data_IF_897682263175
#
_entry.id   IF_897682263175
#
_cell.length_a   1.000
_cell.length_b   1.000
_cell.length_c   1.000
_cell.angle_alpha   90.00
_cell.angle_beta   90.00
_cell.angle_gamma   90.00
#
_symmetry.space_group_name_H-M   'P 1'
#
loop_
_entity.id
_entity.type
_entity.pdbx_description
1 polymer ?
#
# COMPACT_ATOMS: atom_id res chain seq x y z
N UNK A 1 -8.35 -15.21 -33.19
CA UNK A 1 -9.46 -15.93 -32.18
C UNK A 1 -8.62 -16.56 -31.36
N UNK A 2 -7.33 -17.70 -30.91
CA UNK A 2 -7.03 -18.54 -29.96
C UNK A 2 -6.20 -17.12 -29.28
N UNK A 3 -5.75 -16.08 -29.43
CA UNK A 3 -5.48 -15.24 -27.87
C UNK A 3 -6.12 -14.95 -27.40
N UNK A 4 -7.82 -14.03 -28.06
CA UNK A 4 -8.33 -14.10 -27.34
C UNK A 4 -8.90 -14.61 -26.20
N UNK A 5 -9.28 -16.18 -26.52
CA UNK A 5 -9.73 -17.29 -25.64
C UNK A 5 -8.92 -17.39 -24.29
N UNK A 6 -7.53 -17.63 -24.78
CA UNK A 6 -6.07 -17.30 -23.79
C UNK A 6 -6.37 -16.39 -22.61
N UNK A 7 -6.69 -14.91 -23.08
CA UNK A 7 -6.71 -13.57 -22.36
C UNK A 7 -8.04 -13.96 -21.84
N UNK A 8 -8.63 -14.38 -21.66
CA UNK A 8 -10.20 -14.55 -21.06
C UNK A 8 -10.21 -15.48 -19.99
N UNK A 9 -9.59 -16.79 -20.41
CA UNK A 9 -8.86 -17.93 -19.53
C UNK A 9 -8.12 -17.41 -17.94
N UNK A 10 -7.37 -17.08 -18.73
CA UNK A 10 -5.86 -16.03 -17.79
C UNK A 10 -6.85 -15.46 -16.47
N UNK A 11 -7.76 -14.25 -17.25
CA UNK A 11 -8.56 -13.36 -16.43
C UNK A 11 -9.04 -14.10 -15.25
N UNK A 12 -10.26 -14.98 -15.51
CA UNK A 12 -11.09 -15.82 -14.28
C UNK A 12 -9.93 -16.46 -13.76
N UNK A 13 -9.31 -17.37 -14.19
CA UNK A 13 -8.70 -17.82 -13.46
C UNK A 13 -7.79 -17.32 -12.12
N UNK A 14 -7.12 -16.00 -12.68
CA UNK A 14 -6.42 -15.41 -11.85
C UNK A 14 -7.36 -14.45 -10.36
N UNK A 15 -8.83 -13.94 -10.99
CA UNK A 15 -10.05 -14.05 -10.31
C UNK A 15 -10.28 -14.62 -9.37
N UNK A 16 -10.77 -15.95 -9.39
CA UNK A 16 -10.93 -17.09 -8.56
C UNK A 16 -9.82 -17.36 -7.84
N UNK A 17 -8.67 -17.25 -8.22
CA UNK A 17 -7.85 -17.29 -7.53
C UNK A 17 -7.37 -16.02 -6.48
N UNK A 18 -7.48 -14.82 -6.85
CA UNK A 18 -7.69 -14.05 -5.86
C UNK A 18 -8.34 -13.75 -4.77
N UNK A 19 -9.59 -14.49 -5.03
CA UNK A 19 -11.07 -14.37 -4.32
C UNK A 19 -10.67 -15.55 -3.29
N UNK A 20 -10.35 -16.52 -3.70
CA UNK A 20 -9.92 -17.50 -2.49
C UNK A 20 -9.01 -17.32 -1.68
N UNK A 21 -7.74 -16.19 -2.06
CA UNK A 21 -6.96 -16.12 -1.02
C UNK A 21 -7.07 -14.68 -0.52
N UNK A 22 -8.34 -13.73 -0.55
CA UNK A 22 -9.52 -13.25 0.53
C UNK A 22 -10.13 -13.62 1.52
N UNK A 23 -10.55 -14.84 0.24
CA UNK A 23 -11.85 -15.53 1.46
C UNK A 23 -10.60 -16.00 2.54
N UNK A 24 -9.69 -16.99 2.38
CA UNK A 24 -8.93 -17.64 3.08
C UNK A 24 -8.74 -16.44 4.36
N UNK A 25 -7.94 -15.11 4.12
CA UNK A 25 -7.47 -14.31 4.77
C UNK A 25 -8.84 -13.92 5.70
N UNK A 26 -9.75 -13.43 4.85
CA UNK A 26 -10.86 -13.19 5.99
C UNK A 26 -11.33 -14.40 7.17
N UNK A 27 -11.41 -15.37 6.64
CA UNK A 27 -11.45 -16.47 7.65
C UNK A 27 -10.76 -16.58 8.52
N UNK A 28 -9.20 -16.37 8.39
CA UNK A 28 -8.05 -16.85 9.39
C UNK A 28 -8.58 -15.33 10.00
N UNK A 29 -9.05 -14.29 10.01
CA UNK A 29 -9.02 -12.59 10.89
C UNK A 29 -10.57 -13.15 11.64
N UNK A 30 -11.47 -13.77 11.11
CA UNK A 30 -12.71 -13.90 11.91
C UNK A 30 -12.09 -15.83 13.27
N UNK A 31 -11.00 -15.92 12.67
CA UNK A 31 -10.78 -17.20 14.21
C UNK A 31 -10.18 -16.55 14.84
N UNK A 32 -9.09 -15.36 14.43
CA UNK A 32 -8.50 -14.77 14.91
C UNK A 32 -9.48 -13.60 16.34
N UNK A 33 -10.29 -13.22 15.78
CA UNK A 33 -11.37 -12.55 16.91
C UNK A 33 -11.82 -12.87 17.53
N UNK A 34 -12.42 -14.26 17.10
CA UNK A 34 -13.40 -15.08 17.73
C UNK A 34 -12.47 -15.85 18.97
N UNK A 35 -11.24 -16.45 18.61
CA UNK A 35 -10.19 -17.18 19.76
C UNK A 35 -9.80 -16.23 20.88
N UNK A 36 -9.44 -14.72 20.74
CA UNK A 36 -9.03 -13.49 21.42
C UNK A 36 -10.72 -13.21 22.15
N UNK A 37 -11.94 -12.84 21.55
CA UNK A 37 -13.02 -12.85 22.11
C UNK A 37 -13.82 -13.97 23.08
N UNK A 38 -13.07 -14.79 22.98
CA UNK A 38 -13.22 -16.32 23.91
C UNK A 38 -12.71 -16.10 25.22
N UNK A 39 -11.22 -15.50 25.00
CA UNK A 39 -10.55 -15.63 25.71
C UNK A 39 -10.34 -14.34 26.38
N UNK A 40 -11.28 -13.89 26.70
CA UNK A 40 -11.34 -12.44 26.86
C UNK A 40 -10.28 -11.49 27.23
N UNK A 41 -9.55 -11.34 25.73
CA UNK A 41 -8.37 -10.62 25.71
C UNK A 41 -8.60 -9.80 24.60
N UNK A 42 -9.84 -9.12 24.18
CA UNK A 42 -10.33 -8.14 23.51
C UNK A 42 -9.08 -6.82 23.73
N UNK A 43 -8.36 -6.62 22.40
CA UNK A 43 -8.26 -4.91 22.71
C UNK A 43 -8.20 -4.48 21.75
N UNK A 44 -8.15 -2.86 21.43
CA UNK A 44 -8.40 -2.05 20.76
C UNK A 44 -7.91 -2.20 19.03
N UNK A 45 -7.20 -2.98 19.09
CA UNK A 45 -6.12 -3.53 17.61
C UNK A 45 -7.33 -4.76 16.78
N UNK A 46 -8.04 -5.37 18.07
CA UNK A 46 -9.03 -6.20 17.09
C UNK A 46 -10.12 -5.64 16.42
N UNK A 47 -10.42 -4.06 16.84
CA UNK A 47 -11.88 -3.32 16.63
C UNK A 47 -11.04 -2.59 15.42
N UNK A 48 -9.80 -2.49 15.21
CA UNK A 48 -8.82 -1.38 14.01
C UNK A 48 -9.09 -2.74 12.75
N UNK A 49 -8.72 -4.42 12.64
CA UNK A 49 -8.72 -5.24 11.86
C UNK A 49 -10.32 -5.44 11.68
N UNK A 50 -11.42 -4.98 12.03
CA UNK A 50 -12.20 -4.93 11.18
C UNK A 50 -12.87 -4.38 10.05
N UNK A 51 -12.38 -2.75 9.86
CA UNK A 51 -12.01 -1.85 8.94
C UNK A 51 -11.58 -2.79 7.78
N UNK A 52 -10.85 -2.84 7.31
CA UNK A 52 -9.70 -3.35 6.24
C UNK A 52 -10.60 -4.51 6.28
N UNK A 53 -11.07 -5.31 6.55
CA UNK A 53 -11.81 -6.86 6.57
C UNK A 53 -12.81 -6.17 5.67
N UNK A 54 -13.53 -5.03 6.57
CA UNK A 54 -14.87 -4.57 5.73
C UNK A 54 -14.58 -3.74 4.36
N UNK A 55 -13.62 -3.66 4.35
CA UNK A 55 -13.62 -3.04 2.95
C UNK A 55 -12.97 -3.50 2.10
N UNK A 56 -11.98 -5.28 2.14
CA UNK A 56 -11.73 -6.04 1.60
C UNK A 56 -13.27 -6.72 1.05
N UNK A 57 -14.03 -6.76 1.90
CA UNK A 57 -15.46 -7.75 1.53
C UNK A 57 -16.10 -6.41 -0.02
N UNK A 58 -16.21 -5.10 0.43
CA UNK A 58 -16.31 -4.37 -0.75
C UNK A 58 -15.77 -4.40 -1.76
N UNK A 59 -14.35 -4.37 -1.80
CA UNK A 59 -13.38 -4.67 -2.95
C UNK A 59 -13.72 -5.85 -3.73
N UNK A 60 -13.91 -7.30 -3.03
CA UNK A 60 -14.06 -8.68 -3.71
C UNK A 60 -15.41 -8.41 -4.23
N UNK A 61 -16.55 -7.54 -4.03
CA UNK A 61 -17.75 -7.56 -4.57
C UNK A 61 -17.70 -6.73 -5.75
N UNK A 62 -16.75 -5.12 -5.69
CA UNK A 62 -16.26 -4.86 -7.02
C UNK A 62 -15.66 -5.44 -7.78
N UNK A 63 -14.75 -6.23 -7.90
CA UNK A 63 -14.28 -6.85 -8.51
C UNK A 63 -15.01 -7.73 -9.44
N UNK A 64 -16.08 -8.30 -8.50
CA UNK A 64 -17.01 -9.20 -9.52
C UNK A 64 -17.73 -8.91 -10.28
N UNK A 65 -18.21 -7.54 -9.99
CA UNK A 65 -19.28 -6.83 -10.11
C UNK A 65 -18.69 -6.19 -11.51
N UNK A 66 -17.40 -5.80 -11.74
CA UNK A 66 -16.72 -5.31 -12.98
C UNK A 66 -16.67 -6.45 -13.67
N UNK A 67 -15.83 -7.75 -13.27
CA UNK A 67 -15.59 -9.23 -13.90
C UNK A 67 -16.77 -9.45 -15.08
N UNK A 68 -18.40 -9.64 -14.13
CA UNK A 68 -19.43 -9.50 -14.87
C UNK A 68 -19.72 -8.82 -15.99
N UNK A 69 -19.58 -7.19 -15.69
CA UNK A 69 -19.83 -6.69 -16.92
C UNK A 69 -18.87 -6.53 -17.91
N UNK A 70 -17.63 -7.04 -18.13
CA UNK A 70 -16.98 -7.04 -19.12
C UNK A 70 -17.47 -8.22 -19.73
N UNK A 71 -17.26 -9.30 -19.50
CA UNK A 71 -17.81 -10.48 -20.25
C UNK A 71 -19.18 -10.37 -21.46
N UNK A 72 -19.91 -8.91 -20.61
CA UNK A 72 -21.20 -8.71 -21.47
C UNK A 72 -20.85 -8.24 -22.70
N UNK A 73 -19.95 -7.31 -22.55
CA UNK A 73 -19.77 -5.81 -23.25
C UNK A 73 -18.16 -5.85 -24.20
N UNK A 74 -18.16 -5.64 -25.29
CA UNK A 74 -17.57 -5.08 -26.23
C UNK A 74 -18.20 -3.17 -26.78
N UNK A 75 -19.27 -3.49 -25.62
CA UNK A 75 -19.96 -2.28 -26.86
C UNK A 75 -20.82 -1.32 -25.34
N UNK A 76 -21.42 -1.70 -23.87
CA UNK A 76 -21.76 -1.31 -23.46
C UNK A 76 -21.08 -0.27 -22.61
N UNK A 77 -21.67 1.37 -22.35
CA UNK A 77 -20.70 2.85 -22.34
C UNK A 77 -20.59 1.81 -20.82
N UNK A 78 -19.24 2.17 -20.11
CA UNK A 78 -18.59 2.44 -18.57
C UNK A 78 -20.12 2.79 -17.85
N UNK A 79 -20.54 1.93 -16.98
CA UNK A 79 -21.52 2.08 -15.73
C UNK A 79 -21.47 3.75 -15.56
N UNK A 80 -22.19 4.24 -15.37
CA UNK A 80 -21.84 5.66 -15.03
C UNK A 80 -22.46 5.79 -13.35
N UNK A 81 -21.97 4.66 -12.20
CA UNK A 81 -22.07 4.80 -10.96
C UNK A 81 -20.60 4.94 -10.32
N UNK A 82 -20.94 5.76 -9.06
CA UNK A 82 -19.85 6.30 -8.09
C UNK A 82 -18.58 4.90 -7.99
N UNK A 83 -19.82 3.87 -7.45
CA UNK A 83 -19.09 2.54 -7.21
C UNK A 83 -18.05 1.98 -8.28
N UNK A 84 -18.37 2.21 -9.65
CA UNK A 84 -17.35 1.85 -10.55
C UNK A 84 -16.70 2.94 -10.65
N UNK A 85 -16.32 3.71 -10.24
CA UNK A 85 -15.50 4.82 -10.37
C UNK A 85 -14.31 4.76 -10.19
N UNK A 86 -12.81 4.75 -10.45
CA UNK A 86 -11.31 4.38 -10.75
C UNK A 86 -11.11 5.51 -9.28
N UNK A 87 -12.10 6.21 -9.22
CA UNK A 87 -11.74 7.04 -7.37
C UNK A 87 -11.80 6.33 -6.42
N UNK A 88 -13.35 5.08 -6.08
CA UNK A 88 -13.55 5.00 -5.18
C UNK A 88 -12.61 2.87 -5.45
N UNK A 89 -12.23 2.87 -5.91
CA UNK A 89 -11.42 1.59 -6.43
C UNK A 89 -10.33 2.28 -5.43
N UNK A 90 -9.67 2.95 -5.87
CA UNK A 90 -8.30 3.63 -5.45
C UNK A 90 -8.21 3.48 -3.73
N UNK A 91 -10.05 4.24 -3.36
CA UNK A 91 -10.12 4.78 -2.17
C UNK A 91 -10.09 3.24 -1.55
N UNK A 92 -10.62 2.41 -1.72
CA UNK A 92 -10.82 1.10 -0.86
C UNK A 92 -9.19 0.39 -1.08
N UNK A 93 -8.65 0.30 -2.18
CA UNK A 93 -7.09 -0.63 -1.84
C UNK A 93 -6.35 0.38 -1.21
N UNK A 94 -6.21 1.69 -1.32
CA UNK A 94 -5.45 2.61 -0.34
C UNK A 94 -5.75 1.96 1.16
N UNK A 95 -7.35 2.37 1.54
CA UNK A 95 -7.69 1.74 3.10
C UNK A 95 -6.89 0.59 3.17
N UNK A 96 -7.80 -0.11 2.47
CA UNK A 96 -7.28 -1.89 2.93
C UNK A 96 -5.65 -2.17 3.20
N UNK A 97 -4.91 -1.16 2.46
CA UNK A 97 -3.47 -1.21 2.26
C UNK A 97 -2.91 -0.84 3.76
N UNK A 98 -3.42 0.86 3.63
CA UNK A 98 -3.32 1.56 5.24
C UNK A 98 -3.63 1.25 6.54
N UNK A 99 -4.73 0.38 7.02
CA UNK A 99 -5.52 -0.61 7.94
C UNK A 99 -4.06 -1.88 7.95
N UNK A 100 -4.03 -2.29 7.29
CA UNK A 100 -3.16 -3.60 7.12
C UNK A 100 -1.64 -3.35 7.76
N UNK A 101 -1.13 -2.14 7.24
CA UNK A 101 -0.02 -1.58 8.19
C UNK A 101 0.23 -0.93 9.31
N UNK A 102 -0.91 -0.91 9.58
CA UNK A 102 -0.96 -0.39 10.85
C UNK A 102 -1.59 -1.69 12.01
N UNK A 103 -2.03 -2.72 11.52
CA UNK A 103 -2.13 -3.78 12.73
C UNK A 103 -1.01 -4.79 12.13
N UNK A 104 -0.49 -5.05 11.16
CA UNK A 104 0.70 -5.43 11.25
C UNK A 104 1.93 -4.87 11.97
N UNK A 105 1.89 -3.68 11.59
CA UNK A 105 3.25 -3.16 12.53
C UNK A 105 3.35 -3.15 13.96
N UNK A 106 2.12 -3.51 14.75
CA UNK A 106 2.25 -3.44 16.15
C UNK A 106 2.79 -4.83 16.84
N UNK A 107 2.58 -6.19 15.61
CA UNK A 107 3.17 -7.51 16.39
C UNK A 107 4.13 -7.89 15.74
N UNK A 108 4.98 -8.29 16.38
CA UNK A 108 6.53 -8.67 16.06
C UNK A 108 7.09 -9.79 15.64
N UNK A 109 5.50 -10.82 15.72
CA UNK A 109 6.47 -12.61 15.48
C UNK A 109 6.00 -12.77 13.87
N UNK A 110 5.07 -12.18 13.27
CA UNK A 110 4.97 -12.18 11.67
C UNK A 110 5.38 -11.39 10.99
N UNK A 111 7.13 -10.41 10.84
CA UNK A 111 7.55 -9.81 10.43
C UNK A 111 7.76 -10.74 9.07
N UNK A 112 8.32 -11.69 9.40
CA UNK A 112 10.11 -12.59 8.54
C UNK A 112 9.18 -12.72 7.59
N UNK A 113 8.27 -13.24 6.69
CA UNK A 113 7.37 -13.59 6.19
C UNK A 113 6.53 -13.18 4.92
N UNK A 114 6.28 -11.57 4.80
CA UNK A 114 5.58 -10.69 4.49
C UNK A 114 6.24 -9.36 3.76
N UNK A 115 7.39 -9.37 3.84
CA UNK A 115 8.46 -8.58 3.45
C UNK A 115 8.72 -8.16 1.92
N UNK A 116 8.24 -8.58 1.10
CA UNK A 116 8.19 -8.57 -0.54
C UNK A 116 6.94 -7.78 -0.79
N UNK A 117 6.06 -8.19 -0.56
CA UNK A 117 4.53 -7.46 -1.56
C UNK A 117 4.37 -6.30 -1.10
N UNK A 118 5.25 -5.40 0.52
CA UNK A 118 4.71 -4.54 0.68
C UNK A 118 5.72 -3.01 0.87
N UNK A 119 6.68 -3.41 0.22
CA UNK A 119 7.89 -2.02 -0.11
C UNK A 119 7.35 -0.76 0.16
N UNK A 120 6.34 -0.24 -0.25
CA UNK A 120 5.35 1.68 -0.35
C UNK A 120 4.94 1.11 1.37
N UNK A 121 4.27 0.73 2.25
CA UNK A 121 3.82 0.62 3.33
C UNK A 121 4.47 0.18 4.78
N UNK A 122 6.19 -0.47 4.12
CA UNK A 122 7.05 -1.17 5.36
C UNK A 122 7.11 0.03 6.12
N UNK A 123 6.87 1.08 5.49
CA UNK A 123 7.59 2.20 6.37
C UNK A 123 6.96 2.91 7.63
N UNK A 124 5.64 2.76 7.45
CA UNK A 124 4.73 2.75 8.99
C UNK A 124 5.27 1.21 9.93
N UNK A 125 5.19 0.29 9.38
CA UNK A 125 5.24 -0.68 10.47
C UNK A 125 6.97 -1.10 10.52
N UNK A 126 7.90 -0.31 9.82
CA UNK A 126 8.86 0.02 10.38
C UNK A 126 9.31 1.09 11.59
N UNK A 127 8.33 2.14 11.67
CA UNK A 127 8.69 3.60 12.44
C UNK A 127 7.68 2.48 13.69
N UNK A 128 6.73 2.06 13.85
CA UNK A 128 5.92 1.47 14.50
C UNK A 128 6.47 -0.06 15.54
N UNK A 129 7.59 -0.69 14.35
CA UNK A 129 8.46 -1.60 15.31
C UNK A 129 9.53 -1.16 16.40
N UNK A 130 9.84 0.20 15.68
CA UNK A 130 11.37 1.50 16.66
C UNK A 130 10.68 1.58 17.21
N UNK A 131 8.96 2.12 17.50
CA UNK A 131 8.33 2.60 18.83
C UNK A 131 8.14 1.37 19.61
N UNK A 132 8.19 0.20 19.65
CA UNK A 132 7.66 -0.96 19.82
C UNK A 132 8.83 -1.24 20.92
N UNK A 133 10.07 -0.94 20.59
CA UNK A 133 11.54 -0.85 21.06
C UNK A 133 11.80 0.04 22.38
N UNK A 134 10.91 0.84 22.65
CA UNK A 134 10.98 1.67 23.59
C UNK A 134 10.06 1.83 24.64
N UNK A 135 10.42 1.47 25.92
CA UNK A 135 9.77 1.04 26.62
C UNK A 135 8.52 2.31 27.22
N UNK A 136 7.36 2.16 27.77
CA UNK A 136 6.14 3.06 27.77
C UNK A 136 6.70 4.18 28.94
N UNK A 137 6.78 6.02 28.43
CA UNK A 137 6.66 6.26 29.13
C UNK A 137 8.09 7.48 28.56
N UNK A 138 9.27 6.99 27.78
CA UNK A 138 9.79 7.64 26.95
C UNK A 138 9.67 8.88 26.01
N UNK A 139 10.26 9.93 25.99
CA UNK A 139 9.72 11.25 24.78
C UNK A 139 9.97 10.30 23.16
N UNK A 140 10.67 9.35 23.18
CA UNK A 140 11.05 8.75 21.48
C UNK A 140 9.85 8.46 21.35
N UNK A 141 8.57 7.61 22.15
CA UNK A 141 7.75 7.19 21.76
C UNK A 141 6.59 8.04 21.43
N UNK A 142 6.67 9.09 22.37
CA UNK A 142 5.60 9.88 21.72
C UNK A 142 6.17 10.82 20.07
N UNK A 143 7.08 10.99 20.01
CA UNK A 143 7.80 11.50 18.78
C UNK A 143 7.46 10.44 17.54
N UNK A 144 7.57 9.22 17.75
CA UNK A 144 7.03 8.15 16.87
C UNK A 144 5.87 7.95 16.68
N UNK A 145 4.90 8.44 17.44
CA UNK A 145 2.88 8.45 17.43
C UNK A 145 2.81 10.32 16.40
N UNK A 146 3.48 10.65 16.65
CA UNK A 146 3.40 12.35 15.74
C UNK A 146 3.72 12.04 14.67
N UNK A 147 5.26 11.37 14.28
CA UNK A 147 5.39 10.85 13.15
C UNK A 147 4.68 9.97 12.24
N UNK A 148 3.80 9.05 13.05
CA UNK A 148 2.60 8.38 12.34
C UNK A 148 1.62 9.65 11.79
N UNK A 149 0.94 10.25 12.80
CA UNK A 149 0.03 11.24 12.83
C UNK A 149 0.41 11.45 11.17
N UNK A 150 1.34 12.46 11.38
CA UNK A 150 2.13 13.24 10.27
C UNK A 150 2.26 12.66 8.77
N UNK A 151 2.78 11.71 9.17
CA UNK A 151 2.42 10.76 7.88
C UNK A 151 0.89 10.49 7.11
N UNK A 152 0.30 10.05 8.10
CA UNK A 152 -1.64 10.14 7.73
C UNK A 152 -1.68 11.28 7.40
N UNK A 153 -1.15 12.04 7.54
CA UNK A 153 -1.99 13.41 7.37
C UNK A 153 -1.56 13.74 6.13
N UNK A 154 -0.12 13.69 6.03
CA UNK A 154 0.36 14.06 4.61
C UNK A 154 -0.63 13.12 3.39
N UNK A 155 -0.68 11.92 3.73
CA UNK A 155 -1.33 10.91 2.90
C UNK A 155 -2.69 11.45 2.78
N UNK A 156 -3.43 11.63 3.74
CA UNK A 156 -4.97 12.24 3.67
C UNK A 156 -4.74 13.15 2.82
N UNK A 157 -4.04 14.72 2.48
CA UNK A 157 -3.74 15.73 1.92
C UNK A 157 -3.90 15.08 0.37
N UNK A 158 -2.88 13.85 0.11
CA UNK A 158 -2.50 13.74 -0.82
C UNK A 158 -3.72 13.05 -1.89
N UNK A 159 -5.01 12.64 -1.03
CA UNK A 159 -6.42 12.24 -1.32
C UNK A 159 -7.00 13.22 -1.88
N UNK A 160 -6.98 14.13 -0.70
CA UNK A 160 -7.97 15.32 -1.25
C UNK A 160 -7.24 16.30 -2.50
N UNK A 161 -5.97 16.16 -2.56
CA UNK A 161 -5.66 17.37 -3.71
C UNK A 161 -5.86 16.22 -4.85
N UNK A 162 -5.95 14.71 -5.24
CA UNK A 162 -6.72 14.03 -6.11
C UNK A 162 -7.81 14.02 -6.61
N UNK A 163 -8.51 14.59 -5.00
CA UNK A 163 -10.28 14.74 -5.93
C UNK A 163 -10.17 16.40 -6.38
N UNK A 164 -9.93 16.71 -5.82
CA UNK A 164 -10.06 18.21 -5.60
C UNK A 164 -9.68 19.27 -6.88
N UNK A 165 -8.24 18.62 -8.04
CA UNK A 165 -7.45 18.97 -8.63
C UNK A 165 -8.58 19.15 -9.84
N UNK A 166 -9.48 18.50 -10.14
CA UNK A 166 -10.07 18.66 -11.50
C UNK A 166 -11.44 19.35 -11.36
N UNK A 167 -11.17 20.80 -11.76
CA UNK A 167 -12.80 21.45 -11.54
C UNK A 167 -13.46 21.50 -12.61
N UNK A 168 -15.07 21.17 -12.49
CA UNK A 168 -16.16 21.05 -13.73
C UNK A 168 -16.41 19.78 -13.94
N UNK A 169 -15.63 18.52 -13.42
CA UNK A 169 -16.58 17.07 -13.45
C UNK A 169 -16.47 16.14 -12.42
N UNK A 170 -17.75 15.69 -11.90
CA UNK A 170 -17.86 15.22 -10.61
C UNK A 170 -16.46 13.84 -10.44
N UNK A 171 -16.00 14.75 -8.91
CA UNK A 171 -14.88 14.11 -8.62
C UNK A 171 -14.73 12.69 -8.28
N UNK A 172 -15.84 12.04 -8.48
CA UNK A 172 -15.59 10.39 -8.61
C UNK A 172 -15.55 9.96 -10.49
N UNK A 173 -15.97 11.04 -11.18
CA UNK A 173 -15.75 10.37 -12.63
C UNK A 173 -14.32 11.41 -13.29
N UNK A 174 -12.90 11.35 -12.61
CA UNK A 174 -11.81 11.88 -13.13
C UNK A 174 -11.65 11.09 -14.53
N UNK A 175 -11.57 12.46 -15.31
CA UNK A 175 -10.85 11.91 -16.34
C UNK A 175 -9.45 12.54 -16.59
N UNK A 176 -8.56 11.31 -16.31
CA UNK A 176 -6.85 11.72 -15.90
C UNK A 176 -6.16 11.48 -17.03
N UNK A 177 -7.13 12.28 -17.88
CA UNK A 177 -6.04 12.16 -19.43
C UNK A 177 -6.04 13.99 -19.81
N UNK A 178 -7.35 14.93 -18.27
CA UNK A 178 -6.92 15.94 -18.69
C UNK A 178 -6.43 16.60 -17.25
N UNK A 179 -6.48 15.76 -16.08
CA UNK A 179 -6.17 16.17 -15.11
C UNK A 179 -5.20 15.47 -14.76
N UNK A 180 -4.07 14.86 -14.98
CA UNK A 180 -2.80 13.85 -14.35
C UNK A 180 -1.81 14.41 -14.12
N UNK A 181 -1.29 15.70 -14.57
CA UNK A 181 0.14 16.50 -14.63
C UNK A 181 0.54 16.88 -13.07
N UNK A 182 -0.61 17.37 -12.87
CA UNK A 182 -0.26 17.92 -10.93
C UNK A 182 -0.74 17.10 -10.17
N UNK A 183 -1.78 16.03 -10.18
CA UNK A 183 -1.84 14.90 -9.29
C UNK A 183 -0.63 14.06 -8.92
N UNK A 184 0.08 13.34 -10.15
CA UNK A 184 1.36 12.49 -10.01
C UNK A 184 2.26 13.70 -9.68
N UNK A 185 2.32 14.72 -9.87
CA UNK A 185 3.88 15.47 -9.33
C UNK A 185 3.58 15.51 -8.05
N UNK A 186 2.23 16.04 -7.14
CA UNK A 186 2.10 15.97 -6.11
C UNK A 186 2.18 15.00 -5.82
N UNK A 187 1.62 13.82 -5.85
CA UNK A 187 2.02 12.79 -5.20
C UNK A 187 3.29 12.29 -5.20
N UNK A 188 4.13 12.25 -5.80
CA UNK A 188 5.46 11.90 -6.09
C UNK A 188 6.29 12.78 -5.21
N UNK A 189 6.03 14.20 -5.08
CA UNK A 189 6.71 14.94 -4.25
C UNK A 189 6.61 14.67 -2.56
N UNK A 190 5.00 14.11 -2.54
CA UNK A 190 4.83 13.93 -0.66
C UNK A 190 5.40 12.08 -0.67
N UNK A 191 5.39 11.32 -1.50
CA UNK A 191 6.18 10.33 -1.68
C UNK A 191 7.93 10.19 -1.09
N UNK A 192 8.39 11.38 -2.18
CA UNK A 192 9.65 11.16 -1.72
C UNK A 192 10.03 12.23 -0.57
N UNK A 193 8.58 13.24 -0.06
CA UNK A 193 9.28 13.73 1.17
C UNK A 193 9.02 12.84 2.53
N UNK A 194 7.68 11.68 2.29
CA UNK A 194 7.44 10.91 3.18
C UNK A 194 8.88 10.09 3.61
N UNK A 195 9.80 9.71 2.39
CA UNK A 195 10.67 8.76 2.60
C UNK A 195 11.89 9.52 3.13
N UNK A 196 12.46 10.67 2.72
CA UNK A 196 13.41 11.43 3.21
C UNK A 196 13.35 11.93 4.70
N UNK A 197 11.88 12.33 5.41
CA UNK A 197 11.28 12.30 6.58
C UNK A 197 11.81 11.06 7.59
N UNK A 198 11.69 9.83 6.88
CA UNK A 198 11.17 8.59 7.31
C UNK A 198 13.42 8.01 7.72
N UNK A 199 14.19 8.65 6.80
CA UNK A 199 15.32 8.17 6.77
C UNK A 199 16.14 9.43 7.70
N UNK A 200 15.46 10.54 7.25
CA UNK A 200 16.46 11.59 8.58
C UNK A 200 15.95 11.32 10.03
N UNK A 201 14.94 10.93 10.09
CA UNK A 201 14.01 11.05 11.70
C UNK A 201 14.17 9.97 13.10
N UNK A 202 14.93 8.46 12.27
CA UNK A 202 15.78 8.54 12.86
C UNK A 202 17.49 8.32 12.95
N UNK A 203 18.04 8.79 11.83
CA UNK A 203 19.49 9.68 12.08
C UNK A 203 19.74 10.57 12.73
N UNK A 204 18.57 11.25 13.16
CA UNK A 204 18.68 12.23 13.84
C UNK A 204 18.12 12.03 15.26
N UNK A 205 17.73 10.85 15.55
CA UNK A 205 17.20 10.12 16.97
C UNK A 205 18.95 9.80 17.47
N UNK A 206 19.14 9.39 16.62
CA UNK A 206 20.59 8.58 16.77
C UNK A 206 21.93 9.13 16.61
N UNK A 207 21.72 10.04 16.02
CA UNK A 207 23.18 11.36 16.47
C UNK A 207 22.96 12.06 17.54
N UNK A 208 22.12 11.65 18.57
CA UNK A 208 21.93 12.70 20.32
C UNK A 208 22.65 11.64 20.73
N UNK A 209 22.42 10.17 20.54
CA UNK A 209 22.11 8.82 21.47
C UNK A 209 23.58 8.25 21.21
N UNK A 210 24.43 8.49 22.68
CA UNK A 210 25.66 7.66 22.75
C UNK A 210 25.62 6.61 23.09
N UNK A 211 25.50 5.41 21.81
CA UNK A 211 25.68 3.94 22.07
C UNK A 211 27.29 3.17 23.15
N UNK A 212 27.09 2.67 24.19
CA UNK A 212 27.94 2.17 24.66
C UNK A 212 28.57 0.55 23.56
N UNK A 213 27.64 0.33 22.91
CA UNK A 213 27.70 -1.04 22.14
C UNK A 213 27.85 -0.85 20.96
N UNK A 214 28.91 -1.49 19.72
CA UNK A 214 28.61 -1.64 18.56
C UNK A 214 28.34 -2.20 17.71
N UNK A 215 27.71 -3.48 18.22
CA UNK A 215 26.76 -4.26 17.83
C UNK A 215 25.24 -3.33 17.38
N UNK A 216 24.50 -2.83 18.15
CA UNK A 216 23.40 -1.87 17.88
C UNK A 216 23.66 -0.96 16.58
N UNK A 217 24.69 -0.73 16.82
CA UNK A 217 24.80 0.28 15.44
C UNK A 217 24.31 -0.02 13.92
N UNK A 218 25.32 -1.67 13.98
CA UNK A 218 24.95 -2.01 12.35
C UNK A 218 23.61 -2.90 12.01
N UNK A 219 23.12 -3.20 13.04
CA UNK A 219 21.49 -3.26 12.70
C UNK A 219 20.81 -2.49 12.39
N UNK A 220 20.89 -1.03 12.92
CA UNK A 220 20.74 -0.15 12.79
C UNK A 220 20.84 0.71 11.21
N UNK A 221 22.32 0.48 11.34
CA UNK A 221 22.67 0.49 9.37
C UNK A 221 22.29 -0.43 8.54
N UNK A 222 21.88 -1.61 8.31
CA UNK A 222 21.32 -2.20 8.12
C UNK A 222 20.02 -1.87 7.47
N UNK A 223 18.66 -2.10 8.77
CA UNK A 223 17.95 -1.40 8.18
C UNK A 223 17.66 0.20 7.29
N UNK A 224 18.67 0.66 7.96
CA UNK A 224 19.17 2.52 6.85
C UNK A 224 19.35 2.13 5.69
N UNK A 225 20.17 0.90 5.04
CA UNK A 225 20.42 1.09 3.88
C UNK A 225 19.06 0.21 2.85
N UNK A 226 18.50 -1.23 3.60
CA UNK A 226 17.31 -1.26 2.93
C UNK A 226 16.03 -0.10 2.96
N UNK A 227 15.89 0.73 3.68
CA UNK A 227 15.28 1.91 3.56
C UNK A 227 15.91 2.91 2.18
N UNK A 228 17.14 2.83 2.29
CA UNK A 228 17.83 3.83 0.85
C UNK A 228 17.55 3.41 -0.37
N UNK A 229 17.61 1.98 -0.71
CA UNK A 229 18.00 0.73 -1.53
C UNK A 229 16.07 1.05 -1.46
N UNK A 230 15.08 0.54 -1.21
CA UNK A 230 13.76 0.73 -1.86
C UNK A 230 13.03 2.06 -2.23
N UNK A 231 13.74 3.74 -1.64
CA UNK A 231 13.53 4.79 -2.23
C UNK A 231 13.82 4.75 -3.55
N UNK A 232 15.66 4.28 -3.48
CA UNK A 232 16.09 4.35 -5.17
C UNK A 232 14.96 3.77 -6.35
N UNK A 233 14.65 2.68 -5.56
CA UNK A 233 13.68 1.38 -6.25
C UNK A 233 12.44 2.07 -6.78
N UNK A 234 11.90 2.90 -5.74
CA UNK A 234 10.90 3.63 -5.96
C UNK A 234 11.06 5.09 -6.62
N UNK A 235 11.63 5.26 -6.63
CA UNK A 235 12.10 6.10 -7.99
C UNK A 235 12.24 6.03 -9.42
N UNK A 236 13.04 4.92 -9.42
CA UNK A 236 13.40 4.24 -10.77
C UNK A 236 11.85 3.89 -11.36
N UNK A 237 10.73 3.22 -10.72
CA UNK A 237 9.30 3.13 -11.16
C UNK A 237 8.96 4.20 -11.12
N UNK A 238 9.12 5.51 -10.51
CA UNK A 238 8.20 7.04 -10.93
C UNK A 238 9.07 7.28 -12.37
N UNK A 239 10.26 7.15 -12.47
CA UNK A 239 11.06 7.28 -13.78
C UNK A 239 10.61 6.80 -14.94
N UNK A 240 10.11 5.47 -14.98
CA UNK A 240 9.74 4.78 -16.04
C UNK A 240 7.99 4.70 -16.23
N UNK A 241 7.24 4.95 -14.94
CA UNK A 241 6.07 6.19 -15.23
C UNK A 241 5.88 6.81 -15.66
N UNK A 242 6.82 8.02 -15.79
CA UNK A 242 6.60 8.97 -16.25
C UNK A 242 7.25 8.92 -17.72
N UNK A 243 7.76 8.11 -18.00
CA UNK A 243 8.43 7.85 -19.37
C UNK A 243 7.89 7.04 -20.18
N UNK A 244 7.07 6.39 -19.35
CA UNK A 244 5.83 5.34 -19.87
C UNK A 244 4.59 6.40 -20.75
N UNK A 245 3.88 7.27 -19.48
CA UNK A 245 3.03 8.65 -19.77
C UNK A 245 3.43 9.50 -21.01
N UNK A 246 4.65 9.51 -21.21
CA UNK A 246 5.15 10.19 -22.63
C UNK A 246 4.93 9.22 -23.53
N UNK A 247 5.79 7.66 -23.80
CA UNK A 247 5.64 7.02 -25.02
C UNK A 247 3.96 7.01 -25.41
N UNK A 248 2.96 7.36 -25.62
CA UNK A 248 1.49 6.82 -25.83
C UNK A 248 0.97 5.70 -25.23
N UNK A 249 -0.04 5.41 -25.70
CA UNK A 249 -0.92 4.51 -25.54
C UNK A 249 -0.47 2.77 -25.02
N UNK A 250 0.62 2.39 -26.07
CA UNK A 250 0.95 1.31 -26.02
C UNK A 250 1.88 1.02 -24.65
N UNK A 251 2.29 1.99 -24.02
CA UNK A 251 2.65 2.15 -22.67
C UNK A 251 2.10 1.70 -21.60
N UNK A 252 1.11 0.78 -21.33
CA UNK A 252 0.13 0.38 -20.74
C UNK A 252 0.56 -1.18 -20.28
N UNK A 253 1.38 -1.82 -21.64
CA UNK A 253 1.62 -2.95 -21.14
C UNK A 253 3.28 -3.09 -20.78
N UNK A 254 3.89 -1.92 -20.98
CA UNK A 254 5.43 -1.92 -19.89
C UNK A 254 5.06 -1.22 -18.65
N UNK A 255 3.66 -0.82 -18.53
CA UNK A 255 3.48 -0.38 -16.89
C UNK A 255 3.12 -2.08 -15.84
N UNK A 256 2.39 -2.57 -16.54
CA UNK A 256 1.95 -3.94 -16.10
C UNK A 256 2.85 -5.17 -15.75
N UNK A 257 4.11 -4.90 -16.96
CA UNK A 257 5.61 -5.81 -16.84
C UNK A 257 6.31 -5.33 -15.90
N UNK A 258 6.56 -3.84 -15.37
CA UNK A 258 7.22 -3.04 -14.42
C UNK A 258 6.42 -3.18 -13.20
N UNK A 259 5.09 -3.55 -12.95
CA UNK A 259 4.44 -3.74 -11.94
C UNK A 259 5.21 -5.19 -11.82
N UNK A 260 4.49 -5.83 -12.53
CA UNK A 260 5.48 -7.12 -11.73
C UNK A 260 6.72 -7.44 -11.62
N UNK A 261 7.27 -6.66 -12.38
CA UNK A 261 9.09 -6.87 -11.78
C UNK A 261 8.99 -6.36 -10.56
N UNK A 262 8.37 -5.35 -10.01
CA UNK A 262 8.72 -5.10 -8.65
C UNK A 262 8.12 -5.84 -7.28
N UNK A 263 7.06 -7.32 -8.22
CA UNK A 263 6.24 -8.06 -6.90
C UNK A 263 8.21 -9.14 -6.82
N UNK A 264 8.47 -9.55 -8.01
CA UNK A 264 9.56 -10.77 -8.07
C UNK A 264 10.89 -10.35 -7.65
N UNK A 265 11.07 -8.90 -7.65
CA UNK A 265 12.64 -8.82 -7.45
C UNK A 265 12.49 -8.49 -5.68
N UNK A 266 12.93 -9.06 -4.66
CA UNK A 266 13.83 -10.19 -4.83
C UNK A 266 13.65 -11.77 -4.06
N UNK A 267 14.14 -12.35 -4.96
CA UNK A 267 14.14 -14.10 -4.51
C UNK A 267 15.76 -14.95 -4.19
N UNK A 268 16.79 -13.80 -5.05
CA UNK A 268 17.91 -14.48 -5.43
C UNK A 268 18.91 -13.74 -4.51
N UNK A 269 18.79 -13.37 -3.35
CA UNK A 269 19.81 -12.98 -2.43
C UNK A 269 20.50 -13.74 -1.13
N UNK A 270 20.76 -15.23 -1.60
CA UNK A 270 20.74 -16.30 -0.79
C UNK A 270 22.27 -16.62 -1.70
N UNK A 271 23.76 -15.76 -1.79
CA UNK A 271 24.80 -16.43 -1.76
C UNK A 271 26.07 -15.76 -1.11
#
# INVERSE_FOLDING_TARGET
MSFLYLQCQTNLLLAVSITLVHFLSLSMTIVRIRHRWRTGRIWWDDYIVVIPWAFDFISTILLWTEYKNTDISLYTPDPEGFVYSNWFYAFTYFTIIWYVCIIFGVEPLLRDVFDLALTRFSRIGLTLSVAGIFLPGHRYRICAFIFVVVLFLLYFVSVLIGTFSCPGSPWWNLDYTHCNSTTIIVGVIIDFASDAVLVAAPLFIFWKVKFARQSDRILILALFASSIITMLAAGLFCVVWYAAALIGPDSKLLFIMTGHLQVEFPREMHM
#
